data_IF_150891618751
#
_entry.id   IF_150891618751
#
_cell.length_a   1.000
_cell.length_b   1.000
_cell.length_c   1.000
_cell.angle_alpha   90.00
_cell.angle_beta   90.00
_cell.angle_gamma   90.00
#
_symmetry.space_group_name_H-M   'P 1'
#
loop_
_entity.id
_entity.type
_entity.pdbx_description
1 polymer ?
#
# COMPACT_ATOMS: atom_id res chain seq x y z
N UNK A 1 4.48 28.12 3.41
CA UNK A 1 5.82 27.59 3.31
C UNK A 1 5.62 26.11 2.45
N UNK A 2 6.27 25.64 1.24
CA UNK A 2 6.04 24.68 0.80
C UNK A 2 6.97 23.56 0.70
N UNK A 3 6.75 22.62 1.59
CA UNK A 3 7.52 21.18 1.87
C UNK A 3 7.96 20.65 0.09
N UNK A 4 9.51 21.03 0.01
CA UNK A 4 9.57 20.01 -1.53
C UNK A 4 10.25 19.21 -1.12
N UNK A 5 9.50 18.10 -1.56
CA UNK A 5 9.30 16.69 -1.39
C UNK A 5 10.45 16.31 -1.62
N UNK A 6 11.67 15.26 -1.54
CA UNK A 6 13.23 14.97 -2.08
C UNK A 6 13.06 14.35 -3.97
N UNK A 7 12.54 15.09 -4.58
CA UNK A 7 12.03 14.51 -5.96
C UNK A 7 13.80 13.91 -6.08
N UNK A 8 14.13 12.78 -6.52
CA UNK A 8 14.88 11.96 -7.25
C UNK A 8 15.28 12.29 -8.35
N UNK A 9 15.91 13.11 -8.64
CA UNK A 9 16.44 14.03 -10.07
C UNK A 9 17.56 13.46 -10.60
N UNK A 10 18.52 12.94 -9.59
CA UNK A 10 19.93 13.19 -10.21
C UNK A 10 20.41 11.43 -10.35
N UNK A 11 21.13 11.46 -11.72
CA UNK A 11 21.66 9.91 -11.90
C UNK A 11 23.31 9.85 -11.83
N UNK A 12 23.84 9.27 -11.18
CA UNK A 12 25.10 8.86 -11.02
C UNK A 12 25.42 7.32 -11.87
N UNK A 13 26.48 7.96 -12.76
CA UNK A 13 26.56 6.62 -13.52
C UNK A 13 28.18 6.23 -12.88
N UNK A 14 29.00 5.15 -12.49
CA UNK A 14 29.41 4.95 -11.88
C UNK A 14 30.27 3.28 -13.28
N UNK A 15 31.83 3.63 -13.39
CA UNK A 15 32.38 2.71 -14.10
C UNK A 15 32.84 1.53 -13.15
N UNK A 16 32.45 0.18 -13.94
CA UNK A 16 33.07 -0.58 -12.95
C UNK A 16 33.50 -1.88 -14.04
N UNK A 17 34.93 -2.66 -13.65
CA UNK A 17 35.14 -3.65 -14.22
C UNK A 17 34.26 -4.57 -14.54
N UNK A 18 33.95 -5.29 -15.76
CA UNK A 18 32.70 -6.72 -15.74
C UNK A 18 33.04 -7.54 -14.55
N UNK A 19 34.47 -8.22 -13.59
CA UNK A 19 34.19 -8.95 -12.59
C UNK A 19 33.95 -7.99 -11.17
N UNK A 20 34.18 -6.98 -11.16
CA UNK A 20 33.45 -6.27 -10.07
C UNK A 20 32.28 -6.13 -10.26
N UNK A 21 31.43 -5.99 -11.14
CA UNK A 21 30.18 -5.99 -11.46
C UNK A 21 29.45 -7.55 -11.01
N UNK A 22 29.94 -8.58 -11.19
CA UNK A 22 29.47 -9.76 -11.19
C UNK A 22 29.54 -10.05 -9.90
N UNK A 23 30.86 -8.88 -9.12
CA UNK A 23 30.71 -9.88 -7.89
C UNK A 23 29.90 -8.97 -7.16
N UNK A 24 28.72 -7.75 -7.13
CA UNK A 24 27.97 -7.10 -6.68
C UNK A 24 27.02 -7.95 -7.36
N UNK A 25 26.65 -8.58 -8.73
CA UNK A 25 24.75 -9.16 -8.78
C UNK A 25 25.65 -10.92 -8.10
N UNK A 26 26.21 -11.43 -7.38
CA UNK A 26 26.55 -12.70 -6.36
C UNK A 26 26.16 -12.30 -5.39
N UNK A 27 26.56 -10.97 -5.06
CA UNK A 27 26.28 -10.57 -3.79
C UNK A 27 25.00 -10.30 -3.12
N UNK A 28 24.62 -9.62 -4.08
CA UNK A 28 22.89 -9.79 -3.84
C UNK A 28 21.54 -11.34 -3.90
N UNK A 29 22.51 -11.84 -5.15
CA UNK A 29 21.74 -13.15 -5.30
C UNK A 29 21.83 -14.09 -3.97
N UNK A 30 23.03 -14.00 -3.50
CA UNK A 30 23.38 -14.62 -2.23
C UNK A 30 23.49 -14.18 -1.01
N UNK A 31 23.27 -13.06 -0.89
CA UNK A 31 22.64 -12.26 0.44
C UNK A 31 20.69 -12.22 0.36
N UNK A 32 20.50 -12.02 -0.86
CA UNK A 32 18.67 -11.37 -0.50
C UNK A 32 18.62 -10.06 -0.42
N UNK A 33 19.62 -9.22 0.26
CA UNK A 33 19.28 -8.00 1.34
C UNK A 33 18.95 -6.82 0.71
N UNK A 34 19.49 -7.08 -0.72
CA UNK A 34 19.41 -5.58 -1.39
C UNK A 34 18.73 -6.54 -2.96
N UNK A 35 17.50 -5.45 -3.23
CA UNK A 35 16.66 -5.68 -5.04
C UNK A 35 17.40 -5.45 -5.94
N UNK A 36 18.10 -4.49 -5.64
CA UNK A 36 19.49 -4.07 -7.13
C UNK A 36 20.60 -3.53 -6.74
N UNK A 37 21.87 -3.61 -7.63
CA UNK A 37 22.78 -3.08 -7.14
C UNK A 37 22.71 -1.65 -7.06
N UNK A 38 21.91 -0.85 -8.06
CA UNK A 38 21.63 0.31 -7.28
C UNK A 38 21.42 0.91 -5.70
N UNK A 39 20.48 0.10 -5.09
CA UNK A 39 20.47 0.25 -4.23
C UNK A 39 21.48 -0.07 -2.80
N UNK A 40 22.19 -1.49 -3.00
CA UNK A 40 23.44 -2.10 -2.54
C UNK A 40 24.21 -0.84 -2.70
N UNK A 41 24.42 0.06 -4.01
CA UNK A 41 25.38 1.05 -4.01
C UNK A 41 25.27 2.25 -3.04
N UNK A 42 24.14 2.93 -3.14
CA UNK A 42 23.16 3.76 -2.30
C UNK A 42 23.68 3.25 -0.32
N UNK A 43 23.48 2.43 -0.16
CA UNK A 43 23.56 1.84 1.01
C UNK A 43 24.87 1.79 1.58
N UNK A 44 25.86 1.42 1.14
CA UNK A 44 26.92 1.36 0.73
C UNK A 44 27.66 2.62 1.13
N UNK A 45 27.13 3.99 0.10
CA UNK A 45 27.72 4.53 0.21
C UNK A 45 27.40 6.08 1.08
N UNK A 46 25.97 5.84 1.81
CA UNK A 46 25.84 6.50 2.90
C UNK A 46 26.59 5.81 4.27
N UNK A 47 26.75 5.00 4.37
CA UNK A 47 27.55 3.83 5.38
C UNK A 47 29.00 4.59 5.53
N UNK A 48 29.68 4.37 3.97
CA UNK A 48 31.28 4.99 4.04
C UNK A 48 30.71 6.61 4.53
N UNK A 49 29.52 7.72 4.21
CA UNK A 49 29.83 9.16 4.42
C UNK A 49 29.55 9.04 5.78
N UNK A 50 28.49 8.17 6.41
CA UNK A 50 28.19 8.03 7.51
C UNK A 50 29.35 8.16 8.79
N UNK A 51 29.96 6.62 8.02
CA UNK A 51 31.28 6.20 8.77
C UNK A 51 32.43 7.45 8.99
N UNK A 52 32.15 8.62 7.65
CA UNK A 52 33.79 9.83 7.50
C UNK A 52 33.03 10.85 8.56
N UNK A 53 31.57 11.18 8.74
CA UNK A 53 31.33 12.06 9.33
C UNK A 53 31.01 11.78 11.11
N UNK A 54 30.73 10.61 11.81
CA UNK A 54 30.89 9.65 13.00
C UNK A 54 32.39 9.63 13.33
N UNK A 55 32.99 10.41 12.52
CA UNK A 55 34.78 10.20 13.88
C UNK A 55 34.25 11.15 15.28
N UNK A 56 33.25 11.71 15.44
CA UNK A 56 32.92 12.36 16.95
C UNK A 56 31.89 11.06 17.47
N UNK A 57 31.69 10.51 18.39
CA UNK A 57 30.95 9.35 19.16
C UNK A 57 29.60 9.95 19.23
N UNK A 58 28.80 10.09 18.68
CA UNK A 58 27.30 10.77 18.59
C UNK A 58 26.17 9.11 18.62
N UNK A 59 25.44 9.16 20.13
CA UNK A 59 24.41 8.49 21.10
C UNK A 59 23.12 8.82 19.70
N UNK A 60 23.37 7.13 19.72
CA UNK A 60 22.22 6.81 18.69
C UNK A 60 20.64 7.32 18.86
N UNK A 61 20.53 8.57 18.44
CA UNK A 61 19.54 9.08 18.51
C UNK A 61 17.56 8.16 17.59
N UNK A 62 16.88 7.90 18.59
CA UNK A 62 16.07 7.06 18.25
C UNK A 62 15.04 7.55 17.29
N UNK A 63 15.05 8.53 17.31
CA UNK A 63 14.35 9.84 15.93
C UNK A 63 14.69 8.98 14.40
N UNK A 64 16.29 9.31 14.27
CA UNK A 64 16.26 8.76 13.16
C UNK A 64 16.57 7.18 12.67
N UNK A 65 16.41 6.54 13.96
CA UNK A 65 15.88 5.15 13.05
C UNK A 65 14.20 5.24 12.97
N UNK A 66 13.64 5.34 13.47
CA UNK A 66 12.41 5.13 13.36
C UNK A 66 11.86 6.55 12.08
N UNK A 67 12.71 7.69 11.85
CA UNK A 67 11.95 8.32 10.27
C UNK A 67 12.96 7.22 9.38
N UNK A 68 14.07 6.48 9.16
CA UNK A 68 14.39 5.68 8.34
C UNK A 68 13.58 4.17 8.33
N UNK A 69 12.86 3.91 9.00
CA UNK A 69 11.51 3.07 9.11
C UNK A 69 10.31 3.74 8.54
N UNK A 70 10.23 4.46 8.66
CA UNK A 70 8.95 5.12 8.39
C UNK A 70 8.99 5.62 6.15
N UNK A 71 10.70 5.32 6.57
CA UNK A 71 10.82 5.88 5.09
C UNK A 71 10.65 5.29 3.99
N UNK A 72 10.94 3.80 4.95
CA UNK A 72 11.18 2.23 3.89
C UNK A 72 10.05 2.13 3.50
N UNK A 73 9.26 2.11 4.89
CA UNK A 73 7.65 1.67 4.80
C UNK A 73 6.94 2.10 3.79
N UNK A 74 6.73 3.86 3.57
CA UNK A 74 6.53 4.12 2.47
C UNK A 74 6.86 3.86 1.26
N UNK A 75 7.92 3.53 1.09
CA UNK A 75 8.53 3.07 -0.22
C UNK A 75 8.10 1.73 -0.61
N UNK A 76 7.15 0.79 -0.26
CA UNK A 76 6.79 -0.80 0.07
C UNK A 76 5.11 -0.24 -0.30
N UNK A 77 4.52 1.04 0.19
CA UNK A 77 3.40 0.75 0.06
C UNK A 77 2.71 2.10 -1.16
N UNK A 78 3.83 2.44 -1.58
CA UNK A 78 4.03 3.22 -3.07
C UNK A 78 3.89 2.13 -4.02
N UNK A 79 4.75 1.19 -3.91
CA UNK A 79 4.78 0.15 -4.34
C UNK A 79 4.00 -1.00 -4.97
N UNK A 80 3.56 -1.38 -3.90
CA UNK A 80 1.74 -1.58 -3.68
C UNK A 80 1.24 -1.12 -4.11
N UNK A 81 0.79 0.39 -4.00
CA UNK A 81 -0.42 1.06 -4.99
C UNK A 81 0.14 0.95 -6.58
N UNK A 82 1.54 1.24 -6.62
CA UNK A 82 1.75 1.08 -8.37
C UNK A 82 1.66 -0.25 -8.99
N UNK A 83 1.92 -1.63 -8.55
CA UNK A 83 1.46 -2.78 -8.66
C UNK A 83 0.14 -3.30 -8.85
N UNK A 84 -0.79 -2.45 -7.93
CA UNK A 84 -2.41 -2.54 -8.13
C UNK A 84 -3.18 -1.89 -9.08
N UNK A 85 -2.48 -0.39 -9.40
CA UNK A 85 -2.66 0.29 -10.66
C UNK A 85 -2.61 -0.13 -12.05
N UNK A 86 -1.39 -0.87 -11.85
CA UNK A 86 -1.04 -1.98 -12.95
C UNK A 86 -1.82 -3.11 -13.26
N UNK A 87 -1.97 -3.89 -12.34
CA UNK A 87 -3.10 -5.38 -12.02
C UNK A 87 -4.54 -4.23 -12.65
N UNK A 88 -5.16 -3.64 -12.34
CA UNK A 88 -6.55 -2.88 -12.48
C UNK A 88 -6.26 -2.63 -14.30
N UNK A 89 -5.12 -1.97 -14.06
CA UNK A 89 -4.88 -1.57 -16.10
C UNK A 89 -4.93 -3.08 -16.92
N UNK A 90 -3.73 -3.68 -16.86
CA UNK A 90 -3.75 -5.09 -17.23
C UNK A 90 -5.65 -6.05 -17.55
N UNK A 91 -6.30 -5.68 -16.51
CA UNK A 91 -7.16 -6.47 -16.41
C UNK A 91 -8.47 -5.54 -16.83
N UNK A 92 -8.36 -4.51 -17.31
CA UNK A 92 -9.36 -3.41 -18.00
C UNK A 92 -9.44 -3.60 -19.15
N UNK A 93 -8.14 -3.93 -19.77
CA UNK A 93 -7.74 -4.09 -20.83
C UNK A 93 -8.32 -5.56 -21.55
N UNK A 94 -9.22 -6.34 -20.85
CA UNK A 94 -9.28 -8.33 -21.14
C UNK A 94 -11.01 -8.48 -21.22
N UNK A 95 -11.46 -7.06 -20.58
CA UNK A 95 -13.16 -7.72 -20.91
C UNK A 95 -13.90 -6.43 -21.30
N UNK A 96 -15.21 -6.48 -22.39
CA UNK A 96 -16.18 -5.49 -22.32
C UNK A 96 -17.22 -5.56 -21.40
N UNK A 97 -17.50 -6.08 -20.11
CA UNK A 97 -18.76 -5.32 -19.79
C UNK A 97 -18.46 -3.95 -18.87
N UNK A 98 -18.14 -2.92 -18.99
CA UNK A 98 -18.03 -1.56 -18.07
C UNK A 98 -19.28 -1.59 -17.92
N UNK A 99 -20.49 -1.29 -18.16
CA UNK A 99 -21.66 -0.92 -17.51
C UNK A 99 -22.09 -2.04 -16.42
N UNK A 100 -21.46 -3.04 -16.06
CA UNK A 100 -21.78 -3.91 -14.96
C UNK A 100 -20.71 -3.85 -13.92
N UNK A 101 -19.99 -3.00 -14.13
CA UNK A 101 -18.55 -2.80 -13.01
C UNK A 101 -19.63 -1.53 -12.73
N UNK A 102 -19.70 -0.32 -13.26
CA UNK A 102 -20.40 1.17 -12.65
C UNK A 102 -21.54 0.73 -12.06
N UNK A 103 -23.04 -0.09 -12.68
CA UNK A 103 -23.38 -0.29 -11.30
C UNK A 103 -23.30 -0.63 -10.22
N UNK A 104 -21.94 -1.57 -10.26
CA UNK A 104 -21.78 -2.16 -8.82
C UNK A 104 -20.71 -1.33 -7.87
N UNK A 105 -20.26 -0.43 -8.52
CA UNK A 105 -19.55 0.61 -7.82
C UNK A 105 -20.18 1.60 -7.19
N UNK A 106 -21.63 2.09 -7.62
CA UNK A 106 -22.69 2.58 -7.60
C UNK A 106 -23.25 2.05 -6.09
N UNK A 107 -23.66 0.33 -6.07
CA UNK A 107 -24.12 0.00 -4.76
C UNK A 107 -23.33 -0.25 -3.98
N UNK A 108 -22.05 -0.71 -3.91
CA UNK A 108 -20.97 -0.43 -3.42
C UNK A 108 -20.94 1.01 -2.45
N UNK A 109 -20.45 1.93 -3.18
CA UNK A 109 -20.33 3.22 -2.60
C UNK A 109 -21.84 3.44 -1.64
N UNK A 110 -22.92 3.38 -1.71
CA UNK A 110 -23.92 3.70 -0.74
C UNK A 110 -23.94 2.87 0.16
N UNK A 111 -23.22 1.45 0.44
CA UNK A 111 -23.18 0.66 1.67
C UNK A 111 -22.04 0.23 2.50
N UNK A 112 -21.32 1.09 2.04
CA UNK A 112 -19.53 1.24 2.72
C UNK A 112 -19.86 2.34 4.03
N UNK A 113 -19.60 1.61 4.73
CA UNK A 113 -19.60 2.47 6.03
C UNK A 113 -19.13 3.89 6.19
N UNK A 114 -20.29 4.72 7.05
CA UNK A 114 -19.70 6.19 6.99
C UNK A 114 -19.04 6.03 8.45
N UNK A 115 -18.14 7.14 8.21
CA UNK A 115 -17.23 6.93 9.56
C UNK A 115 -16.56 8.27 9.29
N UNK A 116 -15.75 9.03 10.02
CA UNK A 116 -14.53 10.44 9.83
C UNK A 116 -13.62 9.83 9.82
N UNK A 117 -13.10 9.15 9.72
CA UNK A 117 -11.51 8.21 10.15
C UNK A 117 -11.56 6.69 9.79
N UNK A 118 -10.74 6.38 9.06
CA UNK A 118 -10.42 4.72 9.01
C UNK A 118 -9.84 4.30 10.19
N UNK A 119 -9.55 4.92 11.35
CA UNK A 119 -8.71 4.51 12.54
C UNK A 119 -10.14 4.20 13.67
N UNK A 120 -11.57 4.58 13.07
CA UNK A 120 -12.39 3.92 13.93
C UNK A 120 -13.09 2.64 13.31
N UNK A 121 -12.21 1.96 12.46
CA UNK A 121 -12.51 1.10 12.06
C UNK A 121 -12.10 -0.49 13.49
N UNK A 122 -12.98 -1.07 13.89
CA UNK A 122 -12.75 -2.14 14.64
C UNK A 122 -11.31 -2.58 14.75
N UNK A 123 -10.50 -3.83 15.76
CA UNK A 123 -10.17 -4.50 15.11
C UNK A 123 -10.53 -5.89 14.42
N UNK A 124 -9.65 -6.49 13.29
CA UNK A 124 -10.23 -7.00 12.71
C UNK A 124 -10.49 -9.00 13.81
N UNK A 125 -9.84 -9.00 14.61
CA UNK A 125 -10.21 -10.27 15.55
C UNK A 125 -11.20 -10.05 16.04
N UNK A 126 -11.72 -8.68 16.94
CA UNK A 126 -12.72 -8.78 17.85
C UNK A 126 -14.03 -8.84 16.38
N UNK A 127 -14.03 -8.37 15.09
CA UNK A 127 -14.70 -8.63 14.14
C UNK A 127 -15.37 -9.49 13.98
N UNK A 128 -14.30 -10.93 13.45
CA UNK A 128 -13.88 -12.27 13.11
C UNK A 128 -14.54 -12.76 14.57
N UNK A 129 -14.51 -12.81 15.65
CA UNK A 129 -14.52 -13.62 16.80
C UNK A 129 -16.75 -13.63 16.73
N UNK A 130 -16.98 -12.05 16.63
CA UNK A 130 -18.46 -11.54 17.11
C UNK A 130 -19.08 -12.44 15.49
N UNK A 131 -18.70 -12.27 14.35
CA UNK A 131 -18.99 -12.91 13.56
C UNK A 131 -19.08 -14.78 13.43
N UNK A 132 -18.33 -15.20 14.30
CA UNK A 132 -18.34 -16.23 14.68
C UNK A 132 -19.50 -16.79 15.24
N UNK A 133 -19.59 -16.38 16.40
CA UNK A 133 -20.65 -16.02 17.56
C UNK A 133 -22.20 -16.17 16.59
N UNK A 134 -22.35 -15.78 15.58
CA UNK A 134 -23.41 -14.93 14.70
C UNK A 134 -23.89 -14.21 15.44
N UNK A 135 -23.19 -13.07 15.97
CA UNK A 135 -23.86 -11.81 16.68
C UNK A 135 -23.61 -10.56 15.37
N UNK A 136 -22.93 -10.85 13.97
CA UNK A 136 -23.03 -9.57 12.92
C UNK A 136 -24.24 -10.77 11.70
N UNK A 137 -24.74 -9.94 11.27
CA UNK A 137 -24.91 -10.19 9.66
C UNK A 137 -24.58 -9.64 8.75
N UNK A 138 -24.35 -10.27 7.45
CA UNK A 138 -23.67 -10.92 6.58
C UNK A 138 -23.20 -9.19 6.05
N UNK A 139 -24.18 -8.24 5.67
CA UNK A 139 -23.62 -6.83 5.05
C UNK A 139 -23.10 -6.13 6.77
N UNK A 140 -23.72 -6.38 7.98
CA UNK A 140 -22.90 -6.11 8.97
C UNK A 140 -21.05 -5.94 9.25
N UNK A 141 -21.08 -7.47 9.14
CA UNK A 141 -19.63 -8.07 8.86
C UNK A 141 -18.90 -7.63 7.61
N UNK A 142 -19.19 -7.35 6.22
CA UNK A 142 -18.79 -6.74 5.01
C UNK A 142 -18.55 -5.34 5.10
N UNK A 143 -19.28 -4.71 6.08
CA UNK A 143 -18.97 -3.12 6.52
C UNK A 143 -18.32 -3.03 7.49
N UNK A 144 -18.09 -3.41 8.50
CA UNK A 144 -17.02 -3.81 9.47
C UNK A 144 -15.57 -3.61 9.20
N UNK A 145 -15.61 -5.71 7.76
CA UNK A 145 -14.09 -5.50 7.40
C UNK A 145 -13.78 -4.54 6.40
N UNK A 146 -14.77 -4.33 5.44
CA UNK A 146 -14.66 -3.35 4.44
C UNK A 146 -13.63 -3.13 3.44
N UNK A 147 -12.97 -5.13 3.23
CA UNK A 147 -12.34 -4.71 2.11
C UNK A 147 -12.40 -5.63 1.15
N UNK A 148 -11.87 -5.50 -0.15
CA UNK A 148 -12.64 -6.58 -1.55
C UNK A 148 -12.76 -7.71 -1.24
N UNK A 149 -12.40 -8.72 -0.34
CA UNK A 149 -12.68 -9.61 -0.28
C UNK A 149 -13.88 -10.04 0.62
N UNK A 150 -14.52 -9.74 1.45
CA UNK A 150 -15.68 -9.09 1.82
C UNK A 150 -16.69 -8.98 1.24
N UNK A 151 -16.56 -7.52 0.12
CA UNK A 151 -17.55 -7.38 -0.58
C UNK A 151 -17.85 -8.04 -2.12
N UNK A 152 -16.87 -8.68 -2.51
CA UNK A 152 -17.42 -9.98 -3.46
C UNK A 152 -18.18 -10.86 -3.03
N UNK A 153 -17.75 -11.62 -1.27
CA UNK A 153 -18.70 -12.60 -0.86
C UNK A 153 -20.09 -11.76 -0.92
N UNK A 154 -20.06 -10.70 -1.28
CA UNK A 154 -21.26 -9.75 -0.30
C UNK A 154 -22.58 -9.77 -1.35
N UNK A 155 -21.28 -9.70 -2.40
CA UNK A 155 -22.17 -8.92 -3.51
C UNK A 155 -22.45 -10.01 -4.45
N UNK A 156 -22.21 -11.39 -4.20
CA UNK A 156 -21.98 -12.16 -5.26
C UNK A 156 -20.92 -12.01 -6.44
N UNK A 157 -19.80 -11.40 -6.39
CA UNK A 157 -18.96 -11.08 -7.50
C UNK A 157 -17.99 -11.76 -7.47
N UNK A 158 -17.09 -11.84 -8.69
CA UNK A 158 -15.55 -12.14 -8.62
C UNK A 158 -14.87 -10.86 -8.48
N UNK A 159 -13.47 -11.00 -7.12
CA UNK A 159 -12.87 -10.42 -6.61
C UNK A 159 -12.12 -9.02 -7.42
N UNK A 160 -11.83 -9.62 -8.79
CA UNK A 160 -11.35 -8.22 -9.48
C UNK A 160 -12.29 -7.38 -10.44
N UNK A 161 -13.72 -7.89 -10.11
CA UNK A 161 -14.86 -7.37 -10.46
C UNK A 161 -15.11 -6.14 -9.46
N UNK A 162 -15.26 -6.70 -8.34
CA UNK A 162 -15.35 -6.25 -6.87
C UNK A 162 -13.95 -5.36 -6.97
N UNK A 163 -13.07 -5.16 -7.25
CA UNK A 163 -11.73 -3.97 -6.60
C UNK A 163 -12.09 -3.10 -7.71
N UNK A 164 -12.45 -3.36 -9.51
CA UNK A 164 -12.48 -2.68 -10.18
C UNK A 164 -13.89 -1.64 -9.77
N UNK A 165 -14.67 -2.39 -10.04
CA UNK A 165 -16.12 -1.39 -8.78
C UNK A 165 -15.64 -0.41 -7.49
N UNK A 166 -14.73 -0.74 -6.82
CA UNK A 166 -14.23 0.03 -5.59
C UNK A 166 -13.59 0.65 -6.14
N UNK A 167 -12.28 0.65 -6.63
CA UNK A 167 -11.66 1.70 -7.26
C UNK A 167 -12.20 2.38 -7.90
N UNK A 168 -13.38 2.33 -8.70
CA UNK A 168 -13.91 2.82 -9.45
C UNK A 168 -15.13 4.19 -8.56
N UNK A 169 -15.76 3.20 -7.90
CA UNK A 169 -16.24 4.27 -6.34
C UNK A 169 -15.42 5.50 -6.08
N UNK A 170 -14.05 5.07 -5.49
CA UNK A 170 -13.15 5.89 -4.63
C UNK A 170 -12.66 7.07 -6.05
N UNK A 171 -12.90 6.83 -7.05
CA UNK A 171 -12.92 7.66 -8.50
C UNK A 171 -13.61 8.61 -8.36
N UNK A 172 -15.00 8.33 -8.28
CA UNK A 172 -16.24 8.89 -8.53
C UNK A 172 -16.81 9.52 -7.46
N UNK A 173 -16.71 9.43 -6.49
CA UNK A 173 -17.07 9.73 -5.19
C UNK A 173 -16.71 9.97 -4.01
N UNK A 174 -15.99 11.33 -4.28
CA UNK A 174 -15.06 12.20 -3.35
C UNK A 174 -14.92 12.00 -1.77
N UNK A 175 -16.17 11.31 -1.20
CA UNK A 175 -16.51 10.94 0.24
C UNK A 175 -15.94 9.96 0.00
N UNK A 176 -15.72 8.90 -0.70
CA UNK A 176 -15.00 7.45 -0.57
C UNK A 176 -13.40 7.33 0.09
N UNK A 177 -13.03 6.87 0.83
CA UNK A 177 -11.99 7.05 1.28
C UNK A 177 -11.55 5.48 1.27
N UNK A 178 -10.07 5.41 1.77
CA UNK A 178 -9.63 3.64 1.89
C UNK A 178 -8.61 4.21 3.56
N UNK A 179 -8.06 3.15 4.12
CA UNK A 179 -7.38 3.10 5.57
C UNK A 179 -6.45 1.16 4.66
N UNK A 180 -5.53 1.57 5.25
CA UNK A 180 -4.42 0.54 5.39
C UNK A 180 -4.54 -0.30 6.32
N UNK A 181 -4.88 -1.63 6.60
CA UNK A 181 -5.03 -2.47 7.75
C UNK A 181 -4.16 -3.14 8.02
N UNK A 182 -2.68 -2.77 8.57
CA UNK A 182 -1.26 -3.29 8.59
C UNK A 182 -0.96 -5.26 9.23
N UNK A 183 -2.65 -5.38 9.85
CA UNK A 183 -2.37 -6.92 9.92
C UNK A 183 -2.99 -7.54 9.12
N UNK A 184 -4.23 -6.99 8.51
CA UNK A 184 -4.62 -7.55 7.29
C UNK A 184 -3.86 -7.96 5.91
N UNK A 185 -2.92 -6.69 6.00
CA UNK A 185 -2.30 -6.56 4.36
C UNK A 185 -3.29 -6.12 3.48
N UNK A 186 -4.13 -5.79 4.18
CA UNK A 186 -5.52 -5.15 3.26
C UNK A 186 -6.11 -3.44 3.23
N UNK A 187 -6.43 -2.86 2.16
CA UNK A 187 -7.32 -2.06 2.31
C UNK A 187 -8.44 -2.04 2.96
N UNK A 188 -9.21 -1.34 3.89
CA UNK A 188 -10.67 -0.70 4.19
C UNK A 188 -11.02 0.48 3.83
N UNK A 189 -11.94 0.14 3.43
CA UNK A 189 -12.70 1.38 2.36
C UNK A 189 -14.21 1.70 3.31
N UNK A 190 -14.28 3.29 3.56
CA UNK A 190 -15.31 4.04 4.31
C UNK A 190 -15.80 5.12 3.15
N UNK A 191 -16.32 5.23 4.02
CA UNK A 191 -17.40 6.73 3.30
C UNK A 191 -17.25 7.98 4.53
N UNK A 192 -17.22 9.13 3.96
CA UNK A 192 -16.49 10.35 4.90
C UNK A 192 -18.44 11.26 5.34
N UNK A 193 -18.59 11.36 6.41
CA UNK A 193 -19.63 12.64 6.28
C UNK A 193 -19.41 13.48 5.86
N UNK A 194 -18.19 14.18 5.59
CA UNK A 194 -17.74 15.72 5.29
C UNK A 194 -17.49 15.15 3.84
N UNK A 195 -18.35 16.14 2.77
CA UNK A 195 -17.91 16.09 1.28
C UNK A 195 -16.78 17.18 2.07
N UNK A 196 -15.38 17.17 1.66
CA UNK A 196 -14.36 18.34 1.16
C UNK A 196 -14.95 18.82 -0.23
#
# INVERSE_FOLDING_TARGET
MLEVMPNRTETIKVRVTPEKKAKFESYIEETGEFPSVSQLLRASANSHIDEQDNATPTEINTDQVTNAVEIALSDVTERLERIEHEIVRVDSAVQPQEEAVDDLADDIAVQLPVMDSGDEFREHQDVLRDATHGDLDGLDLTKEMSTVGFWSDFVDADKNKTRRAISRAVQWYPDVQWTYDEDLGERRYYRTSEVQ
#
